data_IF_622298372873
#
_entry.id   IF_622298372873
#
_cell.length_a   1.000
_cell.length_b   1.000
_cell.length_c   1.000
_cell.angle_alpha   90.00
_cell.angle_beta   90.00
_cell.angle_gamma   90.00
#
_symmetry.space_group_name_H-M   'P 1'
#
loop_
_entity.id
_entity.type
_entity.pdbx_description
1 polymer ?
#
# COMPACT_ATOMS: atom_id res chain seq x y z
N UNK A 1 9.07 -0.13 -0.84
CA UNK A 1 7.54 -0.50 -1.15
C UNK A 1 6.86 0.32 -2.20
N UNK A 2 7.46 1.02 -3.12
CA UNK A 2 7.26 1.16 -4.55
C UNK A 2 6.90 0.27 -5.58
N UNK A 3 7.59 -0.44 -5.63
CA UNK A 3 7.76 -1.64 -6.31
C UNK A 3 6.53 -2.59 -5.90
N UNK A 4 6.82 -2.72 -4.50
CA UNK A 4 5.67 -3.68 -3.73
C UNK A 4 4.04 -3.45 -4.04
N UNK A 5 4.14 -1.82 -4.32
CA UNK A 5 2.62 -1.31 -4.99
C UNK A 5 2.78 -1.34 -6.78
N UNK A 6 3.43 -1.77 -6.87
CA UNK A 6 3.78 -1.99 -8.50
C UNK A 6 4.52 -0.71 -9.43
N UNK A 7 5.18 0.25 -8.61
CA UNK A 7 5.30 1.39 -9.25
C UNK A 7 7.31 0.87 -9.68
N UNK A 8 7.07 1.16 -10.59
CA UNK A 8 8.95 0.73 -11.17
C UNK A 8 9.72 2.45 -10.64
N UNK A 9 10.26 2.69 -10.42
CA UNK A 9 10.70 4.19 -9.89
C UNK A 9 11.78 4.86 -10.61
N UNK A 10 12.41 4.23 -11.47
CA UNK A 10 13.10 4.48 -12.59
C UNK A 10 11.94 4.84 -13.72
N UNK A 11 11.00 4.33 -14.17
CA UNK A 11 10.46 4.66 -15.65
C UNK A 11 9.11 5.59 -14.90
N UNK A 12 8.70 5.27 -13.36
CA UNK A 12 7.65 5.73 -13.34
C UNK A 12 7.99 6.66 -11.96
N UNK A 13 8.93 7.92 -11.60
CA UNK A 13 9.11 8.64 -10.57
C UNK A 13 7.71 9.57 -10.28
N UNK A 14 6.92 9.86 -11.49
CA UNK A 14 5.92 10.81 -10.47
C UNK A 14 4.59 9.63 -10.09
N UNK A 15 4.93 8.58 -9.78
CA UNK A 15 3.97 7.30 -8.94
C UNK A 15 4.63 7.48 -7.74
N UNK A 16 5.88 7.93 -6.96
CA UNK A 16 6.74 7.73 -5.77
C UNK A 16 5.35 8.29 -5.35
N UNK A 17 4.54 9.27 -5.57
CA UNK A 17 4.60 9.93 -4.25
C UNK A 17 3.20 8.88 -3.61
N UNK A 18 2.48 8.10 -4.38
CA UNK A 18 1.30 7.17 -3.89
C UNK A 18 2.37 5.99 -2.91
N UNK A 19 3.84 5.96 -3.19
CA UNK A 19 4.28 4.72 -2.32
C UNK A 19 4.91 5.89 -1.31
N UNK A 20 5.24 6.92 -1.35
CA UNK A 20 5.16 7.28 -0.26
C UNK A 20 4.07 7.53 1.14
N UNK A 21 3.14 8.29 0.42
CA UNK A 21 1.90 7.93 0.78
C UNK A 21 1.23 7.03 1.94
N UNK A 22 1.45 5.69 1.15
CA UNK A 22 0.77 4.62 1.78
C UNK A 22 1.92 4.01 2.68
N UNK A 23 3.27 4.29 2.31
CA UNK A 23 4.50 4.65 3.52
C UNK A 23 3.90 5.08 4.64
N UNK A 24 3.23 6.11 4.89
CA UNK A 24 2.93 7.12 5.95
C UNK A 24 1.19 7.09 6.08
N UNK A 25 1.05 6.05 5.66
CA UNK A 25 -0.96 5.90 5.63
C UNK A 25 -0.89 5.31 7.03
N UNK A 26 -1.64 5.71 7.98
CA UNK A 26 -2.92 5.02 9.03
C UNK A 26 -3.16 4.10 8.63
N UNK A 27 -2.86 3.07 9.94
CA UNK A 27 -3.79 1.80 9.62
C UNK A 27 -5.08 1.53 9.89
N UNK A 28 -5.99 1.43 9.16
CA UNK A 28 -7.62 1.57 8.72
C UNK A 28 -8.54 1.28 10.10
N UNK A 29 -8.96 1.72 10.63
CA UNK A 29 -9.47 1.59 11.70
C UNK A 29 -10.41 0.33 12.28
N UNK A 30 -9.96 -0.28 13.53
CA UNK A 30 -9.62 -1.55 13.51
C UNK A 30 -8.35 -2.63 13.73
N UNK A 31 -7.43 -1.69 12.96
CA UNK A 31 -6.38 -2.52 12.56
C UNK A 31 -5.35 -2.20 13.21
N UNK A 32 -4.45 -3.24 13.51
CA UNK A 32 -3.49 -2.59 14.58
C UNK A 32 -1.27 -3.64 14.11
N UNK A 33 -0.76 -3.08 14.44
CA UNK A 33 0.44 -3.51 14.22
C UNK A 33 1.08 -4.14 15.58
N UNK A 34 1.26 -5.88 15.15
CA UNK A 34 1.88 -6.84 16.20
C UNK A 34 3.19 -7.35 15.71
N UNK A 35 3.96 -7.63 16.65
CA UNK A 35 4.90 -8.53 16.93
C UNK A 35 4.88 -9.95 16.85
N UNK A 36 5.02 -10.62 16.06
CA UNK A 36 5.31 -12.46 16.65
C UNK A 36 6.66 -12.50 17.77
N UNK A 37 6.60 -13.55 18.07
CA UNK A 37 7.39 -13.73 18.73
C UNK A 37 8.84 -14.42 18.35
N UNK A 38 8.96 -14.48 16.94
CA UNK A 38 9.93 -14.40 15.95
C UNK A 38 10.91 -13.36 15.60
N UNK A 39 9.64 -12.19 15.77
CA UNK A 39 10.20 -10.55 15.69
C UNK A 39 9.58 -10.01 14.61
N UNK A 40 8.93 -10.84 13.92
CA UNK A 40 7.92 -10.70 12.64
C UNK A 40 7.16 -9.70 13.16
N UNK A 41 6.99 -8.46 12.30
CA UNK A 41 5.47 -7.72 12.19
C UNK A 41 4.73 -8.26 11.66
N UNK A 42 3.40 -8.42 12.08
CA UNK A 42 2.09 -8.64 11.32
C UNK A 42 0.73 -7.54 11.89
N UNK A 43 -0.19 -7.32 10.91
CA UNK A 43 -1.19 -6.66 10.71
C UNK A 43 -2.44 -7.52 11.38
N UNK A 44 -2.64 -7.18 12.57
CA UNK A 44 -4.33 -7.60 13.13
C UNK A 44 -5.69 -6.72 13.15
N UNK A 45 -6.76 -7.01 12.42
CA UNK A 45 -8.07 -6.41 12.71
C UNK A 45 -8.97 -7.05 13.98
N UNK A 46 -8.55 -6.19 15.26
CA UNK A 46 -9.47 -6.15 16.13
C UNK A 46 -10.72 -6.88 15.79
N UNK A 47 -11.52 -6.05 14.90
CA UNK A 47 -13.17 -6.30 15.10
C UNK A 47 -12.76 -7.74 14.05
N UNK A 48 -12.32 -7.76 13.44
CA UNK A 48 -12.52 -9.23 12.25
C UNK A 48 -11.90 -10.56 12.92
N UNK A 49 -10.58 -10.34 13.33
CA UNK A 49 -9.90 -11.44 14.03
C UNK A 49 -8.63 -10.99 12.96
N UNK A 50 -8.79 -11.11 11.87
CA UNK A 50 -8.48 -11.20 10.43
C UNK A 50 -6.76 -10.51 10.93
N UNK A 51 -5.63 -11.29 10.47
CA UNK A 51 -3.89 -11.66 10.20
C UNK A 51 -3.70 -11.78 9.54
N UNK A 52 -2.78 -10.67 8.70
CA UNK A 52 -2.43 -10.19 7.79
C UNK A 52 -0.81 -9.97 7.98
N UNK A 53 0.09 -10.28 6.84
CA UNK A 53 1.26 -10.16 6.98
C UNK A 53 1.93 -8.72 6.08
N UNK A 54 1.04 -8.51 5.12
CA UNK A 54 1.31 -7.02 4.44
C UNK A 54 -0.22 -6.22 5.25
N UNK A 55 0.77 -5.18 4.69
CA UNK A 55 -0.46 -3.81 5.46
C UNK A 55 -1.36 -3.67 4.85
N UNK A 56 -2.54 -3.49 5.37
CA UNK A 56 -4.29 -3.73 4.73
C UNK A 56 -4.79 -2.64 3.65
N UNK A 57 -3.68 -1.74 3.66
CA UNK A 57 -3.81 -0.38 2.46
C UNK A 57 -2.99 -0.49 1.36
N UNK A 58 -2.27 -1.76 1.26
CA UNK A 58 -1.66 -1.76 0.27
C UNK A 58 -2.01 -2.21 -1.23
N UNK A 59 -3.43 -3.18 -0.74
CA UNK A 59 -4.47 -3.54 -1.97
C UNK A 59 -4.70 -2.22 -2.45
N UNK A 60 -5.14 -0.76 -1.47
CA UNK A 60 -5.83 -0.11 -1.77
C UNK A 60 -4.49 0.72 -3.18
N UNK A 61 -3.59 0.96 -1.97
CA UNK A 61 -2.39 1.73 -3.55
C UNK A 61 -2.16 0.89 -4.40
N UNK A 62 -1.91 -0.19 -4.44
CA UNK A 62 -2.37 -0.62 -6.15
C UNK A 62 -3.23 -0.53 -7.12
N UNK A 63 -4.27 -0.32 -6.69
CA UNK A 63 -5.45 0.01 -7.06
C UNK A 63 -5.46 1.36 -7.57
N UNK A 64 -4.30 2.34 -6.68
CA UNK A 64 -4.49 4.27 -7.46
C UNK A 64 -3.18 3.93 -8.05
N UNK A 65 -2.70 3.12 -7.98
CA UNK A 65 -1.17 3.13 -9.15
C UNK A 65 -1.68 2.58 -10.56
N UNK A 66 -2.64 1.95 -10.51
CA UNK A 66 -3.62 1.01 -11.89
C UNK A 66 -4.52 2.37 -12.36
N UNK A 67 -4.87 3.26 -11.42
CA UNK A 67 -6.32 4.80 -11.83
C UNK A 67 -5.49 5.11 -12.49
N UNK A 68 -4.00 5.79 -11.78
CA UNK A 68 -3.37 7.01 -12.34
C UNK A 68 -2.65 6.77 -13.33
N UNK A 69 -2.27 5.06 -13.70
CA UNK A 69 -1.82 5.15 -14.86
C UNK A 69 -2.44 5.50 -15.86
N UNK A 70 -4.09 4.47 -15.65
CA UNK A 70 -5.27 4.65 -16.84
C UNK A 70 -5.89 6.27 -17.02
N UNK A 71 -5.21 7.39 -15.96
CA UNK A 71 -5.52 8.30 -16.63
C UNK A 71 -4.37 9.22 -16.70
N UNK A 72 -3.16 9.12 -17.00
CA UNK A 72 -2.02 9.33 -17.34
C UNK A 72 -1.96 9.15 -19.28
N UNK A 73 -2.75 7.86 -19.42
CA UNK A 73 -2.83 7.30 -20.80
C UNK A 73 -4.21 7.78 -21.52
N UNK A 74 -5.19 8.52 -20.98
CA UNK A 74 -6.28 8.59 -20.84
C UNK A 74 -6.02 10.75 -20.99
N UNK A 75 -5.21 11.02 -20.78
CA UNK A 75 -5.22 12.64 -20.54
C UNK A 75 -4.14 13.08 -21.78
N UNK A 76 -3.73 11.98 -22.40
CA UNK A 76 -2.82 12.51 -23.43
C UNK A 76 -3.33 11.98 -24.81
N UNK A 77 -5.13 12.21 -24.68
CA UNK A 77 -5.21 12.25 -26.35
C UNK A 77 -6.12 13.36 -26.21
#
# INVERSE_FOLDING_TARGET
YAEYIGIDPATEPDLLWLALEGLKAPLPPGWIAAKTEDGEVYYQNQKTKEALWDHPCDDLYRQKVIDERNKKQKKSI
#
